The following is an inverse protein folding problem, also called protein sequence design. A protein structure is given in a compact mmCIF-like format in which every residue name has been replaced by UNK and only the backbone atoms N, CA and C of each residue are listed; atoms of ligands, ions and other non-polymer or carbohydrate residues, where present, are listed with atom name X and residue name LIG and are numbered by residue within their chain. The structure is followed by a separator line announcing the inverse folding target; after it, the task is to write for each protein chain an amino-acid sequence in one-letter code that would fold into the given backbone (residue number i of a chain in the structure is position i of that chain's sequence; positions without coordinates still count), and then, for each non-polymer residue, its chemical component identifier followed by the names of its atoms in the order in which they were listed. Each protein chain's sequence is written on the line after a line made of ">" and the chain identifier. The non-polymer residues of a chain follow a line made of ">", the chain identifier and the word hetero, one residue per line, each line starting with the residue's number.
data_IF_359213634515
#
_entry.id   IF_359213634515
#
_cell.length_a   1.000
_cell.length_b   1.000
_cell.length_c   1.000
_cell.angle_alpha   90.00
_cell.angle_beta   90.00
_cell.angle_gamma   90.00
#
_symmetry.space_group_name_H-M   'P 1'
#
loop_
_entity.id
_entity.type
_entity.pdbx_description
1 polymer ?
#
# COMPACT_ATOMS: atom_id res chain seq x y z
N UNK A 1 21.89 28.53 28.16
CA UNK A 1 23.01 27.66 26.69
C UNK A 1 22.78 26.45 26.70
N UNK A 2 22.75 25.37 27.75
CA UNK A 2 22.17 24.30 27.37
C UNK A 2 21.02 23.62 27.01
N UNK A 3 20.29 24.19 27.06
CA UNK A 3 19.03 24.29 25.87
C UNK A 3 18.64 23.81 24.40
N UNK A 4 19.83 25.14 24.17
CA UNK A 4 19.99 25.23 22.73
C UNK A 4 21.02 23.94 21.94
N UNK A 5 21.74 23.50 22.95
CA UNK A 5 22.72 22.03 23.08
C UNK A 5 21.87 21.20 22.72
N UNK A 6 20.46 20.76 23.88
CA UNK A 6 19.53 19.84 23.39
C UNK A 6 19.19 19.87 21.79
N UNK A 7 18.41 20.90 21.82
CA UNK A 7 17.42 21.37 20.44
C UNK A 7 18.45 20.79 19.19
N UNK A 8 19.59 20.84 18.93
CA UNK A 8 20.76 21.36 17.85
C UNK A 8 20.66 19.16 17.89
N UNK A 9 21.28 18.95 19.15
CA UNK A 9 21.17 17.09 19.06
C UNK A 9 20.06 15.95 18.82
N UNK A 10 18.79 16.67 18.91
CA UNK A 10 17.66 16.51 18.64
C UNK A 10 17.48 16.55 16.88
N UNK A 11 17.68 17.64 16.21
CA UNK A 11 17.45 17.85 15.17
C UNK A 11 18.78 17.05 14.43
N UNK A 12 19.69 16.90 14.55
CA UNK A 12 21.02 16.48 13.92
C UNK A 12 20.87 15.05 14.13
N UNK A 13 20.84 14.57 14.91
CA UNK A 13 20.04 13.00 15.54
C UNK A 13 18.87 12.60 14.34
N UNK A 14 17.88 13.33 14.30
CA UNK A 14 16.83 13.39 12.99
C UNK A 14 17.50 13.46 11.54
N UNK A 15 18.34 13.93 11.48
CA UNK A 15 18.58 14.20 10.41
C UNK A 15 19.67 12.84 9.67
N UNK A 16 20.13 12.27 10.76
CA UNK A 16 20.98 11.19 11.09
C UNK A 16 20.04 9.85 10.60
N UNK A 17 19.00 9.97 11.02
CA UNK A 17 18.22 8.36 10.93
C UNK A 17 17.11 9.14 9.49
N UNK A 18 17.39 10.21 8.85
CA UNK A 18 16.10 10.60 7.32
C UNK A 18 16.49 10.08 6.54
N UNK A 19 17.83 9.94 6.14
CA UNK A 19 17.64 9.27 4.25
C UNK A 19 18.19 8.15 4.22
N UNK A 20 17.65 7.07 4.62
CA UNK A 20 17.64 5.32 3.99
C UNK A 20 17.67 5.79 2.61
N UNK A 21 18.81 5.56 1.60
CA UNK A 21 18.82 5.88 0.18
C UNK A 21 17.38 4.31 -0.01
N UNK A 22 16.59 5.30 -0.62
CA UNK A 22 15.26 4.11 -1.16
C UNK A 22 16.08 3.35 -2.67
N UNK A 23 15.89 2.37 -2.50
CA UNK A 23 16.48 1.13 -3.51
C UNK A 23 15.29 0.93 -4.32
N UNK A 24 15.31 1.85 -5.74
CA UNK A 24 14.12 2.32 -6.77
C UNK A 24 14.34 0.97 -7.41
N UNK A 25 15.23 0.02 -7.44
CA UNK A 25 15.23 -1.13 -7.99
C UNK A 25 14.44 -1.91 -7.33
N UNK A 26 14.90 -1.99 -6.39
CA UNK A 26 13.98 -3.06 -5.53
C UNK A 26 12.93 -2.62 -5.07
N UNK A 27 12.21 -1.59 -4.88
CA UNK A 27 10.82 -1.05 -4.91
C UNK A 27 10.57 -1.07 -6.23
N UNK A 28 10.98 -1.16 -7.30
CA UNK A 28 9.99 -1.43 -8.73
C UNK A 28 9.83 -3.31 -8.43
N UNK A 29 10.73 -3.72 -8.65
CA UNK A 29 10.56 -5.40 -8.86
C UNK A 29 9.22 -5.88 -8.03
N UNK A 30 9.25 -4.79 -6.30
CA UNK A 30 8.15 -5.55 -5.72
C UNK A 30 7.11 -4.90 -6.07
N UNK A 31 6.64 -3.58 -6.47
CA UNK A 31 5.51 -3.10 -7.05
C UNK A 31 5.61 -3.98 -8.80
N UNK A 32 5.70 -4.39 -9.64
CA UNK A 32 6.05 -5.19 -10.69
C UNK A 32 5.35 -6.56 -9.93
N UNK A 33 5.52 -7.09 -8.98
CA UNK A 33 5.48 -8.80 -8.59
C UNK A 33 3.75 -8.13 -7.82
N UNK A 34 3.65 -7.39 -7.24
CA UNK A 34 2.28 -6.75 -6.71
C UNK A 34 1.14 -6.63 -7.35
N UNK A 35 1.59 -6.25 -8.74
CA UNK A 35 0.45 -6.12 -9.74
C UNK A 35 0.51 -7.53 -10.50
N UNK A 36 1.58 -7.95 -10.79
CA UNK A 36 1.31 -9.75 -11.58
C UNK A 36 0.60 -10.57 -10.66
N UNK A 37 0.61 -10.19 -9.41
CA UNK A 37 -0.30 -11.08 -8.60
C UNK A 37 -1.43 -10.50 -8.28
N UNK A 38 -2.25 -9.27 -8.73
CA UNK A 38 -3.26 -9.10 -8.58
C UNK A 38 -3.54 -9.18 -10.22
N UNK A 39 -3.04 -9.23 -11.08
CA UNK A 39 -3.89 -9.85 -12.70
C UNK A 39 -4.02 -11.13 -12.31
N UNK A 40 -3.20 -12.09 -11.87
CA UNK A 40 -3.72 -13.74 -11.51
C UNK A 40 -4.54 -13.79 -10.64
N UNK A 41 -4.73 -12.78 -9.67
CA UNK A 41 -6.08 -13.03 -8.77
C UNK A 41 -7.11 -12.86 -9.60
N UNK A 42 -7.33 -11.83 -10.46
CA UNK A 42 -8.59 -11.23 -11.22
C UNK A 42 -8.28 -12.80 -12.22
N UNK A 43 -7.53 -13.44 -13.13
CA UNK A 43 -7.45 -14.72 -13.94
C UNK A 43 -7.95 -15.26 -13.34
N UNK A 44 -7.42 -15.68 -11.87
CA UNK A 44 -8.02 -17.01 -11.39
C UNK A 44 -9.73 -16.80 -10.09
N UNK A 45 -10.09 -16.11 -10.71
CA UNK A 45 -11.53 -15.26 -9.63
C UNK A 45 -10.48 -15.36 -8.26
N UNK A 46 -9.30 -15.25 -7.86
CA UNK A 46 -9.12 -15.89 -6.21
C UNK A 46 -9.16 -14.71 -5.51
N UNK A 47 -10.31 -14.53 -4.59
CA UNK A 47 -10.56 -13.09 -3.42
C UNK A 47 -9.64 -13.57 -2.76
N UNK A 48 -8.67 -14.47 -2.45
CA UNK A 48 -7.36 -14.66 -1.62
C UNK A 48 -6.21 -13.93 -1.77
N UNK A 49 -6.09 -14.19 -3.40
CA UNK A 49 -5.02 -13.24 -4.22
C UNK A 49 -5.14 -11.96 -4.10
N UNK A 50 -6.47 -11.24 -4.42
CA UNK A 50 -6.81 -10.00 -4.18
C UNK A 50 -6.47 -9.51 -2.62
N UNK A 51 -7.09 -10.46 -1.86
CA UNK A 51 -6.67 -9.79 -0.27
C UNK A 51 -5.30 -9.79 0.25
N UNK A 52 -4.37 -10.44 -0.44
CA UNK A 52 -2.94 -10.64 -0.49
C UNK A 52 -1.86 -9.22 -0.54
N UNK A 53 -2.63 -8.75 -2.11
CA UNK A 53 -2.64 -6.87 -2.78
C UNK A 53 -2.91 -6.32 -1.97
N UNK A 54 -3.91 -6.10 -1.46
CA UNK A 54 -4.98 -4.86 -0.93
C UNK A 54 -4.05 -4.44 0.54
N UNK A 55 -4.05 -3.19 1.20
CA UNK A 55 -4.07 -2.98 2.13
C UNK A 55 -5.43 -2.66 3.01
N UNK A 56 -5.10 -3.70 4.02
CA UNK A 56 -6.42 -3.60 5.01
C UNK A 56 -6.58 -2.72 6.00
N UNK A 57 -6.99 -1.45 5.41
CA UNK A 57 -7.15 -0.05 6.01
C UNK A 57 -8.53 0.27 5.84
N UNK A 58 -9.09 1.14 6.67
CA UNK A 58 -10.77 1.89 6.45
C UNK A 58 -10.29 3.00 5.33
N UNK A 59 -9.23 3.67 4.89
CA UNK A 59 -9.47 4.53 4.06
C UNK A 59 -8.67 4.00 2.15
N UNK A 60 -8.66 2.50 2.57
CA UNK A 60 -8.58 2.01 1.08
C UNK A 60 -9.28 2.66 0.06
N UNK A 61 -8.99 3.16 -1.49
CA UNK A 61 -9.68 3.54 -1.88
C UNK A 61 -9.80 2.48 -3.51
N UNK A 62 -10.74 2.05 -4.40
CA UNK A 62 -10.79 1.37 -5.69
C UNK A 62 -11.76 2.21 -6.48
N UNK A 63 -11.12 2.83 -7.61
CA UNK A 63 -11.72 3.44 -8.46
C UNK A 63 -11.75 2.56 -9.93
N UNK A 64 -13.01 2.69 -10.44
CA UNK A 64 -13.17 2.17 -11.88
C UNK A 64 -13.35 3.44 -13.01
N UNK A 65 -12.74 3.28 -14.03
CA UNK A 65 -12.53 4.14 -15.26
C UNK A 65 -14.01 4.56 -15.29
N UNK A 66 -15.14 4.22 -14.87
CA UNK A 66 -16.48 4.39 -15.17
C UNK A 66 -16.73 5.87 -14.30
N UNK A 67 -16.10 6.00 -13.07
CA UNK A 67 -15.83 7.19 -12.26
C UNK A 67 -16.37 6.62 -10.88
N UNK A 68 -16.78 5.02 -10.43
CA UNK A 68 -17.09 4.68 -9.70
C UNK A 68 -16.41 4.50 -8.47
N UNK A 69 -16.53 4.84 -7.32
CA UNK A 69 -15.19 4.46 -6.32
C UNK A 69 -16.11 3.79 -4.94
N UNK A 70 -14.98 2.85 -4.41
CA UNK A 70 -15.56 2.09 -3.22
C UNK A 70 -14.63 2.84 -2.40
N UNK A 71 -14.66 2.66 -0.61
CA UNK A 71 -13.65 3.38 -0.05
C UNK A 71 -13.77 1.92 1.30
N UNK A 72 -12.53 2.15 1.71
CA UNK A 72 -12.56 0.77 3.29
C UNK A 72 -12.72 -0.86 2.63
N UNK A 73 -11.73 -1.12 2.95
CA UNK A 73 -11.59 -2.51 2.72
C UNK A 73 -12.34 -3.13 2.68
N UNK A 74 -12.93 -3.13 4.05
CA UNK A 74 -14.47 -4.12 3.74
C UNK A 74 -15.47 -4.15 3.10
N UNK A 75 -15.73 -3.23 2.40
CA UNK A 75 -16.39 -2.62 1.44
C UNK A 75 -15.63 -3.05 -0.06
N UNK A 76 -14.49 -2.72 -0.02
CA UNK A 76 -13.59 -3.08 -1.78
C UNK A 76 -13.71 -4.96 -1.47
N UNK A 77 -13.24 -5.61 -0.21
CA UNK A 77 -13.57 -7.57 0.22
C UNK A 77 -15.07 -7.45 -0.34
N UNK A 78 -15.82 -7.35 -0.04
CA UNK A 78 -17.04 -7.19 -0.25
C UNK A 78 -17.16 -7.52 -1.71
N UNK A 79 -17.06 -6.72 -2.36
CA UNK A 79 -17.34 -6.47 -3.84
C UNK A 79 -16.36 -7.88 -4.70
N UNK A 80 -15.20 -7.57 -4.09
CA UNK A 80 -14.31 -9.36 -4.70
C UNK A 80 -15.17 -10.41 -4.72
N UNK A 81 -15.45 -10.26 -3.26
CA UNK A 81 -16.33 -11.39 -3.08
C UNK A 81 -17.52 -11.96 -3.94
N UNK A 82 -18.30 -10.92 -3.79
CA UNK A 82 -19.39 -11.10 -5.22
C UNK A 82 -18.90 -11.62 -6.61
N UNK A 83 -18.05 -10.89 -6.62
CA UNK A 83 -17.31 -10.61 -8.07
C UNK A 83 -16.67 -11.76 -8.55
N UNK A 84 -16.29 -12.61 -7.71
CA UNK A 84 -15.90 -13.87 -7.58
C UNK A 84 -16.50 -15.42 -7.06
N UNK A 85 -17.61 -15.22 -6.82
CA UNK A 85 -18.91 -16.20 -6.48
C UNK A 85 -19.61 -17.09 -7.21
N UNK A 86 -19.00 -16.32 -9.12
CA UNK A 86 -19.64 -17.24 -10.07
C UNK A 86 -18.90 -18.68 -10.39
#
# INVERSE_FOLDING_TARGET
>A
MIRNLFLLLLVASLLATGCKSVDLIADRRQIIEVCNNQVEAWRTQSYKGESEVWAHTPYALKMLTTGSRTIGWDSIGHAYKTAFAN
#
